data_IF_799428927804
#
_entry.id   IF_799428927804
#
_cell.length_a   1.000
_cell.length_b   1.000
_cell.length_c   1.000
_cell.angle_alpha   90.00
_cell.angle_beta   90.00
_cell.angle_gamma   90.00
#
_symmetry.space_group_name_H-M   'P 1'
#
loop_
_entity.id
_entity.type
_entity.pdbx_description
1 polymer ?
#
# COMPACT_ATOMS: atom_id res chain seq x y z
N UNK A 1 -38.41 -3.37 27.99
CA UNK A 1 -37.42 -4.41 28.07
C UNK A 1 -35.79 -3.59 28.32
N UNK A 2 -35.25 -3.81 29.38
CA UNK A 2 -33.51 -3.32 29.89
C UNK A 2 -32.70 -3.81 28.19
N UNK A 3 -32.40 -2.69 27.62
CA UNK A 3 -31.19 -2.65 27.36
C UNK A 3 -30.04 -2.89 28.04
N UNK A 4 -28.66 -3.26 28.31
CA UNK A 4 -27.87 -3.24 28.77
C UNK A 4 -26.85 -3.24 28.42
N UNK A 5 -26.04 -2.34 28.68
CA UNK A 5 -24.66 -1.89 27.61
C UNK A 5 -23.77 -2.51 28.70
N UNK A 6 -22.93 -3.03 28.02
CA UNK A 6 -21.77 -3.63 28.18
C UNK A 6 -20.47 -2.56 27.88
N UNK A 7 -20.15 -1.81 28.88
CA UNK A 7 -19.00 -0.97 29.02
C UNK A 7 -17.41 -1.89 29.28
N UNK A 8 -16.64 -2.30 27.99
CA UNK A 8 -15.61 -3.07 28.67
C UNK A 8 -14.46 -2.11 29.30
N UNK A 9 -13.90 -2.54 30.23
CA UNK A 9 -12.77 -1.54 31.27
C UNK A 9 -11.83 -3.05 30.86
N UNK A 10 -10.74 -1.96 30.32
CA UNK A 10 -9.91 -2.91 30.43
C UNK A 10 -8.69 -2.06 31.24
N UNK A 11 -8.41 -3.33 32.33
CA UNK A 11 -7.76 -3.05 33.58
C UNK A 11 -6.51 -3.76 33.25
N UNK A 12 -5.55 -2.50 33.16
CA UNK A 12 -4.33 -3.01 33.17
C UNK A 12 -3.58 -3.26 34.44
N UNK A 13 -3.56 -4.16 34.80
CA UNK A 13 -2.75 -4.76 36.00
C UNK A 13 -1.37 -4.51 35.70
N UNK A 14 -0.85 -3.75 36.55
CA UNK A 14 0.99 -3.12 36.93
C UNK A 14 0.79 -3.66 37.93
N UNK A 15 1.77 -5.00 38.46
CA UNK A 15 2.29 -5.11 39.56
C UNK A 15 2.76 -4.42 39.81
N UNK A 16 2.98 -3.21 40.63
CA UNK A 16 4.28 -2.87 40.85
C UNK A 16 4.14 -2.81 43.08
N UNK A 17 4.84 -3.49 43.35
CA UNK A 17 5.50 -3.19 44.44
C UNK A 17 5.44 -1.97 45.38
N UNK A 18 4.92 -1.89 46.26
CA UNK A 18 4.49 -0.60 47.05
C UNK A 18 5.89 0.00 47.75
N UNK A 19 6.82 0.81 47.37
CA UNK A 19 7.25 1.49 48.15
C UNK A 19 6.53 2.95 48.27
N UNK A 20 6.39 2.86 49.63
CA UNK A 20 5.58 4.82 50.20
C UNK A 20 6.58 5.78 49.49
N UNK A 21 6.22 6.37 48.39
CA UNK A 21 6.82 7.27 47.95
C UNK A 21 5.96 8.18 47.37
N UNK A 22 5.74 9.93 47.39
CA UNK A 22 4.80 10.37 46.96
C UNK A 22 4.85 10.08 45.82
N UNK A 23 3.55 9.93 45.43
CA UNK A 23 2.97 9.87 44.27
C UNK A 23 2.68 10.95 43.82
N UNK A 24 4.01 11.32 42.61
CA UNK A 24 4.14 12.30 41.57
C UNK A 24 2.58 12.67 40.77
N UNK A 25 1.78 13.57 40.52
CA UNK A 25 1.00 13.91 39.90
C UNK A 25 1.47 14.26 38.48
N UNK A 26 0.88 13.66 37.46
CA UNK A 26 0.70 14.33 36.13
C UNK A 26 1.55 15.65 35.54
N UNK A 27 0.85 16.70 36.42
CA UNK A 27 1.54 17.89 36.43
C UNK A 27 3.16 17.91 37.09
N UNK A 28 3.60 17.02 37.32
CA UNK A 28 5.22 16.94 37.87
C UNK A 28 5.69 16.09 36.61
N UNK A 29 5.33 16.16 35.72
CA UNK A 29 6.37 15.58 34.81
C UNK A 29 6.65 16.58 33.75
N UNK A 30 7.80 16.66 32.76
CA UNK A 30 8.16 17.43 31.77
C UNK A 30 8.47 16.33 31.01
N UNK A 31 8.40 17.17 29.49
CA UNK A 31 8.78 16.42 28.16
C UNK A 31 10.35 16.71 28.30
N UNK A 32 11.04 15.47 27.29
CA UNK A 32 12.12 15.66 26.71
C UNK A 32 12.35 16.19 25.63
N UNK A 33 13.45 16.66 25.53
CA UNK A 33 13.97 17.15 23.89
C UNK A 33 13.89 16.35 22.88
N UNK A 34 13.61 16.41 21.58
CA UNK A 34 14.06 16.32 20.29
C UNK A 34 12.85 15.06 19.68
N UNK A 35 12.79 14.69 19.01
CA UNK A 35 11.60 13.94 18.38
C UNK A 35 12.27 12.66 17.82
N UNK A 36 11.50 11.47 18.29
CA UNK A 36 12.16 10.46 17.72
C UNK A 36 11.59 10.04 16.06
N UNK A 37 11.75 9.50 15.16
CA UNK A 37 11.46 9.03 14.01
C UNK A 37 11.60 7.68 13.59
N UNK A 38 10.73 6.96 12.98
CA UNK A 38 10.60 5.57 12.72
C UNK A 38 9.96 5.18 11.49
N UNK A 39 10.37 4.64 10.27
CA UNK A 39 10.67 4.79 8.96
C UNK A 39 10.54 3.31 8.53
N UNK A 40 9.63 2.89 8.57
CA UNK A 40 8.82 1.51 7.95
C UNK A 40 8.39 1.32 6.43
N UNK A 41 8.79 0.80 5.57
CA UNK A 41 7.76 0.92 4.24
C UNK A 41 6.16 0.37 4.74
N UNK A 42 5.25 0.95 3.71
CA UNK A 42 3.71 0.79 4.61
C UNK A 42 3.19 -0.95 4.66
N UNK A 43 4.27 -1.43 3.23
CA UNK A 43 3.82 -2.82 2.92
C UNK A 43 5.19 -3.11 2.50
N UNK A 44 5.15 -4.77 3.47
CA UNK A 44 6.25 -5.48 3.34
C UNK A 44 5.47 -6.74 2.99
N UNK A 45 7.40 -7.78 2.13
CA UNK A 45 7.02 -9.45 2.09
C UNK A 45 6.71 -9.42 3.76
N UNK A 46 6.42 -10.72 3.64
CA UNK A 46 6.52 -12.45 4.97
C UNK A 46 8.31 -12.21 4.28
N UNK A 47 9.41 -12.44 5.46
CA UNK A 47 10.75 -12.86 5.43
C UNK A 47 11.15 -11.33 5.32
N UNK A 48 10.58 -10.00 5.29
CA UNK A 48 11.00 -8.64 5.32
C UNK A 48 12.35 -8.85 6.72
N UNK A 49 13.60 -7.94 6.22
CA UNK A 49 13.75 -7.58 7.59
C UNK A 49 14.70 -6.29 7.04
N UNK A 50 15.17 -5.61 8.58
CA UNK A 50 15.69 -4.05 8.16
C UNK A 50 16.46 -4.03 9.85
N UNK A 51 17.60 -3.61 9.63
CA UNK A 51 18.46 -3.09 10.53
C UNK A 51 18.37 -1.72 10.99
N UNK A 52 18.55 -1.38 12.49
CA UNK A 52 18.06 -0.26 12.93
C UNK A 52 19.11 0.35 13.51
N UNK A 53 20.00 1.26 13.37
CA UNK A 53 21.44 1.60 14.25
C UNK A 53 20.67 2.59 15.30
N UNK A 54 21.35 2.03 16.31
CA UNK A 54 21.19 3.07 17.69
C UNK A 54 21.59 4.43 17.35
N UNK A 55 22.58 4.95 17.17
CA UNK A 55 23.10 5.83 16.83
C UNK A 55 22.62 7.03 16.44
N UNK A 56 21.79 6.02 14.99
CA UNK A 56 20.66 7.27 14.46
C UNK A 56 19.30 7.25 15.08
N UNK A 57 18.91 6.81 16.33
CA UNK A 57 17.56 7.20 16.60
C UNK A 57 17.72 7.59 18.22
N UNK A 58 19.07 7.68 18.67
CA UNK A 58 19.21 8.71 19.60
C UNK A 58 19.02 9.88 19.65
N UNK A 59 17.68 11.04 19.44
CA UNK A 59 17.67 12.03 19.23
C UNK A 59 16.67 12.96 20.23
N UNK A 60 16.95 11.74 21.48
CA UNK A 60 15.98 12.42 22.53
C UNK A 60 16.44 12.25 23.24
N UNK A 61 16.90 13.85 24.22
CA UNK A 61 17.48 14.03 25.34
C UNK A 61 16.71 14.69 25.97
N UNK A 62 16.91 14.99 27.99
CA UNK A 62 16.72 15.15 29.24
C UNK A 62 16.86 16.70 28.85
N UNK A 63 16.42 17.89 29.29
CA UNK A 63 16.99 19.10 29.64
C UNK A 63 18.10 19.24 30.73
N UNK A 64 17.80 18.35 31.65
CA UNK A 64 18.90 18.20 33.17
C UNK A 64 19.85 17.68 32.79
N UNK A 65 19.77 17.25 31.20
CA UNK A 65 21.48 16.66 31.03
C UNK A 65 21.33 15.10 31.30
N UNK A 66 20.80 14.42 32.00
CA UNK A 66 20.82 13.06 32.16
C UNK A 66 20.35 11.89 31.10
N UNK A 67 20.69 10.60 31.58
CA UNK A 67 20.79 9.53 30.42
C UNK A 67 19.59 9.33 29.80
N UNK A 68 19.39 8.93 28.38
CA UNK A 68 18.17 8.58 28.01
C UNK A 68 17.83 6.89 27.75
N UNK A 69 17.10 6.08 28.03
CA UNK A 69 17.02 4.70 27.63
C UNK A 69 16.44 4.44 26.33
N UNK A 70 16.29 3.54 25.60
CA UNK A 70 15.78 3.25 24.14
C UNK A 70 15.40 1.92 23.77
N UNK A 71 14.03 1.71 23.70
CA UNK A 71 13.91 0.01 23.87
C UNK A 71 13.15 0.60 22.33
N UNK A 72 12.82 -0.74 21.55
CA UNK A 72 11.86 -1.09 20.30
C UNK A 72 10.65 -1.90 21.34
N UNK A 73 9.30 -2.06 20.51
CA UNK A 73 8.48 -2.95 21.32
C UNK A 73 7.60 -3.07 19.97
N UNK A 74 7.31 -4.64 19.93
CA UNK A 74 6.70 -5.27 18.67
C UNK A 74 4.98 -5.44 19.41
N UNK A 75 4.15 -4.77 19.39
CA UNK A 75 3.10 -4.21 19.81
C UNK A 75 2.10 -5.15 19.73
N UNK A 76 2.26 -6.62 18.87
CA UNK A 76 1.50 -7.42 18.00
C UNK A 76 1.91 -8.61 18.90
N UNK A 77 3.60 -8.91 19.28
CA UNK A 77 3.83 -9.70 19.83
C UNK A 77 4.00 -9.92 21.12
N UNK A 78 3.83 -7.91 22.19
CA UNK A 78 4.55 -7.52 23.09
C UNK A 78 6.08 -8.14 23.01
N UNK A 79 6.95 -8.63 22.26
CA UNK A 79 8.01 -8.00 22.24
C UNK A 79 8.92 -7.04 22.77
N UNK A 80 9.61 -7.11 23.48
CA UNK A 80 10.62 -5.55 23.90
C UNK A 80 11.96 -6.06 24.07
N UNK A 81 12.78 -5.28 22.98
CA UNK A 81 13.92 -4.87 23.08
C UNK A 81 14.63 -3.97 23.81
N UNK A 82 14.98 -3.58 25.02
CA UNK A 82 15.92 -2.76 25.42
C UNK A 82 17.43 -2.28 24.63
N UNK A 83 17.68 -1.53 23.83
CA UNK A 83 19.25 -0.99 23.30
C UNK A 83 20.01 -0.58 24.24
N UNK A 84 19.48 0.59 24.89
CA UNK A 84 20.00 1.79 25.96
C UNK A 84 19.03 1.17 26.92
N UNK A 85 19.33 1.02 28.40
CA UNK A 85 19.11 1.31 29.64
C UNK A 85 18.60 2.58 30.04
N UNK A 86 17.90 2.64 31.09
CA UNK A 86 17.27 4.08 31.60
C UNK A 86 19.16 5.01 32.30
N UNK A 87 19.90 4.30 32.79
CA UNK A 87 20.95 4.82 32.96
C UNK A 87 22.38 5.40 32.11
N UNK A 88 21.79 4.45 30.78
CA UNK A 88 22.53 4.91 29.56
C UNK A 88 23.73 3.91 28.87
N UNK A 89 23.43 2.79 29.59
CA UNK A 89 23.93 1.93 29.02
C UNK A 89 23.62 0.87 27.99
N UNK A 90 24.32 1.16 26.78
CA UNK A 90 24.44 0.36 25.52
C UNK A 90 24.25 -1.19 25.71
N UNK A 91 23.22 -2.02 25.61
CA UNK A 91 23.27 -3.38 25.68
C UNK A 91 23.21 -3.39 23.95
N UNK A 92 22.91 -3.01 22.90
CA UNK A 92 22.54 -3.56 21.41
C UNK A 92 22.81 -2.54 20.79
N UNK A 93 23.71 -2.42 19.48
CA UNK A 93 24.09 -1.45 18.73
C UNK A 93 22.84 -1.04 17.67
N UNK A 94 22.25 -2.43 17.79
CA UNK A 94 21.21 -2.51 16.24
C UNK A 94 19.99 -3.14 17.26
N UNK A 95 18.63 -2.91 16.22
CA UNK A 95 17.67 -3.59 16.49
C UNK A 95 17.36 -4.32 14.71
N UNK A 96 17.28 -5.32 14.84
CA UNK A 96 16.81 -5.92 13.66
C UNK A 96 15.54 -6.13 13.94
N UNK A 97 14.55 -5.70 12.86
CA UNK A 97 13.01 -5.86 12.75
C UNK A 97 12.95 -7.50 11.58
N UNK A 98 12.66 -8.38 12.25
CA UNK A 98 11.98 -9.53 11.36
C UNK A 98 10.75 -9.87 11.24
N UNK A 99 10.36 -9.63 9.85
CA UNK A 99 8.80 -9.96 9.75
C UNK A 99 9.00 -11.72 9.61
N UNK A 100 8.24 -12.55 10.23
CA UNK A 100 8.17 -14.16 10.30
C UNK A 100 7.83 -14.47 8.89
N UNK A 101 8.14 -15.75 7.95
CA UNK A 101 7.48 -16.23 6.61
C UNK A 101 6.18 -16.25 6.59
N UNK A 102 5.52 -16.42 8.03
CA UNK A 102 4.17 -17.01 7.74
C UNK A 102 3.47 -15.71 8.62
N UNK A 103 3.93 -14.75 9.00
CA UNK A 103 2.95 -13.53 9.33
C UNK A 103 2.65 -13.01 8.16
N UNK A 104 1.06 -12.71 8.62
CA UNK A 104 0.34 -11.89 7.25
C UNK A 104 -0.38 -10.86 8.18
N UNK A 105 -1.13 -9.66 7.57
CA UNK A 105 -1.46 -8.77 8.12
C UNK A 105 -0.26 -7.25 8.50
N UNK A 106 -1.20 -6.52 9.69
CA UNK A 106 -0.54 -5.45 9.83
C UNK A 106 0.09 -5.77 11.18
N UNK A 107 1.38 -5.10 11.00
CA UNK A 107 2.16 -5.24 12.53
C UNK A 107 2.36 -3.84 12.89
N UNK A 108 2.70 -3.13 13.97
CA UNK A 108 2.91 -2.16 14.35
C UNK A 108 4.14 -2.29 15.79
N UNK A 109 5.42 -1.58 14.89
CA UNK A 109 6.44 -1.23 16.11
C UNK A 109 6.91 -0.02 16.71
N UNK A 110 6.82 -0.56 17.91
CA UNK A 110 7.05 1.48 18.40
C UNK A 110 8.40 1.53 19.00
N UNK A 111 8.93 2.44 18.74
CA UNK A 111 10.21 2.99 19.52
C UNK A 111 10.13 4.15 20.45
N UNK A 112 10.74 3.15 21.95
CA UNK A 112 10.64 4.67 22.92
C UNK A 112 11.83 5.16 23.27
N UNK A 113 11.68 6.23 23.81
CA UNK A 113 12.75 7.04 24.54
C UNK A 113 12.05 6.95 26.18
N UNK A 114 13.08 6.36 27.15
CA UNK A 114 12.74 6.63 28.81
C UNK A 114 13.32 6.85 29.57
N UNK A 115 13.62 8.13 30.53
CA UNK A 115 14.25 8.36 31.27
C UNK A 115 14.02 7.25 32.20
N UNK A 116 15.01 7.23 33.43
CA UNK A 116 15.02 6.23 34.53
C UNK A 116 13.75 6.88 35.36
N UNK A 117 13.24 6.15 36.09
CA UNK A 117 12.14 5.95 37.25
C UNK A 117 11.95 6.92 38.05
N UNK A 118 12.79 7.20 38.61
CA UNK A 118 13.10 8.65 39.51
C UNK A 118 12.86 9.90 38.82
N UNK A 119 13.02 9.88 37.52
CA UNK A 119 13.35 11.23 36.97
C UNK A 119 11.83 11.62 36.42
N UNK A 120 11.38 12.77 36.44
CA UNK A 120 10.33 13.41 35.91
C UNK A 120 9.96 13.81 34.53
N UNK A 121 10.02 12.62 33.92
CA UNK A 121 10.35 13.11 32.19
C UNK A 121 9.02 11.69 31.78
N UNK A 122 8.37 12.51 30.64
CA UNK A 122 7.26 11.44 29.89
C UNK A 122 8.19 11.15 29.05
N UNK A 123 8.09 9.52 28.72
CA UNK A 123 7.85 8.94 27.82
C UNK A 123 7.99 9.78 26.14
N UNK A 124 8.93 9.46 25.70
CA UNK A 124 9.06 10.21 23.96
C UNK A 124 8.73 8.60 23.39
N UNK A 125 7.59 8.67 22.16
CA UNK A 125 7.41 7.69 21.20
C UNK A 125 7.72 7.58 19.84
N UNK A 126 7.83 6.96 18.72
CA UNK A 126 7.44 7.00 17.43
C UNK A 126 6.91 5.69 16.87
N UNK A 127 5.98 5.21 16.16
CA UNK A 127 5.59 3.84 16.14
C UNK A 127 5.30 4.15 14.49
N UNK A 128 5.76 3.12 13.76
CA UNK A 128 5.43 2.62 12.49
C UNK A 128 4.46 1.76 12.05
N UNK A 129 2.84 1.91 11.75
CA UNK A 129 2.25 0.36 11.68
C UNK A 129 2.00 0.44 10.04
N UNK A 130 2.64 -0.97 9.70
CA UNK A 130 2.85 -1.37 7.92
C UNK A 130 2.28 -3.09 8.05
N UNK A 131 2.24 -3.52 6.91
CA UNK A 131 1.12 -4.62 6.60
C UNK A 131 2.03 -5.72 5.64
N UNK A 132 2.45 -6.88 6.61
CA UNK A 132 3.10 -7.84 6.04
C UNK A 132 1.78 -8.13 4.77
N UNK A 133 2.42 -8.67 3.26
CA UNK A 133 1.25 -8.99 2.48
C UNK A 133 2.15 -9.62 1.72
N UNK A 134 1.64 -10.86 1.25
CA UNK A 134 1.69 -11.66 0.01
C UNK A 134 1.05 -11.53 -1.16
N UNK A 135 1.92 -11.68 -2.24
CA UNK A 135 0.67 -11.60 -3.60
C UNK A 135 0.31 -12.83 -4.35
N UNK A 136 -0.37 -12.75 -5.17
CA UNK A 136 -1.16 -13.89 -5.53
C UNK A 136 -2.66 -13.78 -5.89
N UNK A 137 -2.79 -14.00 -7.23
CA UNK A 137 -4.01 -13.85 -7.47
C UNK A 137 -5.30 -15.42 -7.80
N UNK A 138 -3.86 -16.38 -7.48
CA UNK A 138 -4.56 -17.38 -7.45
C UNK A 138 -5.81 -18.16 -6.13
N UNK A 139 -5.47 -17.14 -5.05
CA UNK A 139 -5.95 -17.43 -4.04
C UNK A 139 -5.00 -18.10 -3.14
N UNK A 140 -3.85 -17.85 -3.55
CA UNK A 140 -2.46 -18.40 -2.54
C UNK A 140 -1.98 -17.49 -1.44
N UNK A 141 -2.34 -16.36 -2.24
CA UNK A 141 -2.23 -14.91 -1.55
C UNK A 141 -2.80 -14.40 -1.06
N UNK A 142 -2.91 -12.83 -0.44
CA UNK A 142 -3.98 -12.56 0.46
C UNK A 142 -5.08 -11.62 -1.02
N UNK A 143 -5.08 -11.59 -2.11
CA UNK A 143 -6.01 -11.39 -2.83
C UNK A 143 -6.95 -12.69 -3.01
N UNK A 144 -8.79 -12.39 -3.05
CA UNK A 144 -9.47 -13.55 -3.38
C UNK A 144 -10.31 -12.70 -4.06
N UNK A 145 -11.01 -13.55 -4.73
CA UNK A 145 -12.51 -13.13 -6.09
C UNK A 145 -11.76 -13.44 -7.40
N UNK A 146 -10.61 -13.40 -7.93
CA UNK A 146 -10.17 -13.52 -8.92
C UNK A 146 -10.16 -14.56 -9.54
N UNK A 147 -10.93 -14.85 -10.60
CA UNK A 147 -11.78 -15.65 -11.70
C UNK A 147 -10.36 -16.18 -12.43
N UNK A 148 -10.15 -17.32 -12.07
CA UNK A 148 -8.75 -18.07 -12.64
C UNK A 148 -9.13 -18.63 -13.90
N UNK A 149 -10.08 -19.52 -13.90
CA UNK A 149 -10.86 -20.05 -15.37
C UNK A 149 -11.16 -19.56 -15.89
N UNK A 150 -11.87 -18.05 -15.86
CA UNK A 150 -11.94 -16.70 -16.64
C UNK A 150 -10.75 -16.63 -18.08
N UNK A 151 -11.08 -17.02 -19.17
CA UNK A 151 -10.03 -15.96 -20.44
C UNK A 151 -8.62 -17.40 -20.41
N UNK A 152 -7.99 -17.06 -21.09
CA UNK A 152 -6.63 -17.61 -21.36
C UNK A 152 -5.60 -16.91 -20.50
N UNK A 153 -4.46 -17.98 -20.44
CA UNK A 153 -2.92 -17.54 -20.09
C UNK A 153 -2.22 -17.09 -21.12
N UNK A 154 -1.03 -16.16 -20.91
CA UNK A 154 -0.06 -15.99 -21.56
C UNK A 154 1.19 -16.11 -20.62
N UNK A 155 2.38 -16.27 -20.95
CA UNK A 155 3.78 -15.65 -19.85
C UNK A 155 4.48 -14.62 -20.73
N UNK A 156 4.82 -14.00 -20.28
CA UNK A 156 6.01 -12.12 -20.36
C UNK A 156 7.03 -13.21 -20.65
N UNK A 157 7.84 -13.47 -21.79
CA UNK A 157 8.57 -14.23 -22.02
C UNK A 157 10.66 -12.92 -21.36
N UNK A 158 9.89 -12.14 -21.19
CA UNK A 158 11.05 -11.10 -20.66
C UNK A 158 11.27 -11.33 -19.21
N UNK A 159 10.74 -12.25 -18.49
CA UNK A 159 10.81 -12.06 -17.43
C UNK A 159 9.69 -13.33 -16.31
N UNK A 160 9.16 -13.79 -17.55
CA UNK A 160 8.74 -15.31 -16.97
C UNK A 160 7.17 -15.21 -16.69
N UNK A 161 6.57 -14.09 -16.29
CA UNK A 161 5.60 -13.66 -15.30
C UNK A 161 3.97 -14.36 -16.44
N UNK A 162 3.66 -14.77 -15.82
CA UNK A 162 2.18 -15.28 -16.44
C UNK A 162 0.99 -14.35 -16.42
N UNK A 163 0.67 -14.04 -17.20
CA UNK A 163 -0.89 -13.13 -17.32
C UNK A 163 -2.26 -13.77 -17.74
N UNK A 164 -3.31 -13.41 -17.16
CA UNK A 164 -4.82 -13.71 -17.96
C UNK A 164 -4.66 -12.57 -18.93
N UNK A 165 -5.85 -12.83 -20.06
CA UNK A 165 -5.97 -12.25 -20.82
C UNK A 165 -7.72 -12.82 -21.38
N UNK A 166 -8.36 -11.96 -21.60
CA UNK A 166 -9.84 -12.36 -22.30
C UNK A 166 -10.42 -11.29 -23.35
N UNK A 167 -11.52 -11.35 -23.66
CA UNK A 167 -11.62 -10.40 -25.07
C UNK A 167 -13.08 -10.07 -24.79
N UNK A 168 -12.81 -8.80 -25.23
CA UNK A 168 -13.55 -7.67 -25.14
C UNK A 168 -13.51 -6.92 -26.28
N UNK A 169 -14.95 -6.06 -26.21
CA UNK A 169 -14.98 -4.84 -27.73
C UNK A 169 -13.92 -5.45 -28.69
N UNK A 170 -13.77 -6.36 -29.30
CA UNK A 170 -13.07 -7.16 -29.98
C UNK A 170 -11.71 -7.19 -30.03
N UNK A 171 -10.86 -6.65 -29.19
CA UNK A 171 -9.90 -6.97 -29.14
C UNK A 171 -9.16 -7.91 -27.66
N UNK A 172 -7.98 -8.46 -27.74
CA UNK A 172 -7.56 -9.16 -26.95
C UNK A 172 -7.16 -8.47 -25.68
N UNK A 173 -7.94 -7.95 -24.27
CA UNK A 173 -6.95 -7.66 -22.80
C UNK A 173 -6.28 -8.52 -22.34
N UNK A 174 -5.15 -7.71 -21.34
CA UNK A 174 -4.75 -8.35 -20.30
C UNK A 174 -5.94 -8.30 -19.20
N UNK A 175 -6.16 -9.20 -17.85
CA UNK A 175 -7.02 -9.18 -17.26
C UNK A 175 -5.92 -8.44 -15.49
N UNK A 176 -5.17 -8.64 -15.82
CA UNK A 176 -4.09 -7.64 -14.93
C UNK A 176 -3.36 -6.60 -14.83
N UNK A 177 -2.69 -5.50 -14.37
CA UNK A 177 -2.04 -4.80 -14.59
C UNK A 177 -0.46 -5.65 -14.92
N UNK A 178 -0.47 -4.69 -15.64
CA UNK A 178 1.55 -5.10 -16.62
C UNK A 178 2.31 -4.71 -14.93
N UNK A 179 3.00 -5.60 -14.81
CA UNK A 179 4.33 -5.92 -13.74
C UNK A 179 5.81 -6.05 -13.89
N UNK A 180 5.75 -5.60 -15.28
CA UNK A 180 7.27 -5.89 -15.86
C UNK A 180 8.43 -4.67 -15.17
N UNK A 181 9.17 -5.75 -14.67
CA UNK A 181 10.51 -5.14 -13.76
C UNK A 181 11.13 -3.96 -14.30
N UNK A 182 11.15 -4.05 -15.81
CA UNK A 182 11.98 -4.11 -16.59
C UNK A 182 12.18 -1.90 -17.08
N UNK A 183 10.78 -1.88 -16.26
CA UNK A 183 10.24 -0.21 -16.11
C UNK A 183 9.34 -0.01 -14.91
N UNK A 184 9.15 1.45 -14.38
CA UNK A 184 7.61 1.66 -13.37
C UNK A 184 8.28 1.42 -12.13
N UNK A 185 7.32 1.38 -11.21
CA UNK A 185 7.70 1.15 -9.92
C UNK A 185 6.43 0.28 -9.53
N UNK A 186 6.12 -0.84 -8.57
CA UNK A 186 5.52 -1.14 -7.78
C UNK A 186 4.75 -0.36 -6.84
N UNK A 187 3.55 -0.25 -6.44
CA UNK A 187 3.24 0.25 -5.11
C UNK A 187 4.02 0.18 -4.05
N UNK A 188 3.82 1.59 -3.39
CA UNK A 188 5.02 1.91 -2.28
C UNK A 188 6.34 1.34 -2.74
N UNK A 189 7.06 1.19 -3.47
CA UNK A 189 8.04 0.35 -3.56
C UNK A 189 8.43 -0.96 -3.14
N UNK A 190 7.17 -1.54 -3.25
CA UNK A 190 7.00 -2.91 -2.28
C UNK A 190 6.88 -3.99 -3.57
N UNK A 191 7.64 -4.54 -3.67
CA UNK A 191 7.45 -5.85 -4.01
C UNK A 191 6.43 -7.21 -4.35
N UNK A 192 5.79 -7.32 -3.01
CA UNK A 192 4.95 -7.76 -2.83
C UNK A 192 3.57 -7.15 -3.96
N UNK A 193 3.83 -5.90 -3.61
CA UNK A 193 2.06 -5.12 -4.56
C UNK A 193 2.12 -5.36 -5.80
N UNK A 194 3.64 -5.90 -6.73
CA UNK A 194 3.23 -6.12 -8.07
C UNK A 194 2.32 -6.85 -8.82
N UNK A 195 2.28 -7.97 -7.46
CA UNK A 195 1.04 -9.16 -7.63
C UNK A 195 -0.18 -8.82 -7.82
N UNK A 196 -0.48 -7.58 -7.14
CA UNK A 196 -1.56 -7.33 -6.92
C UNK A 196 -2.55 -5.88 -7.91
N UNK A 197 -1.31 -4.81 -7.63
CA UNK A 197 -1.30 -3.80 -8.53
C UNK A 197 -0.77 -3.77 -9.42
N UNK A 198 0.43 -4.29 -10.29
CA UNK A 198 1.03 -4.46 -11.43
C UNK A 198 2.09 -3.42 -10.57
N UNK A 199 2.75 -3.22 -11.98
CA UNK A 199 3.61 -1.28 -11.97
C UNK A 199 2.54 -0.36 -12.41
N UNK A 200 3.08 1.02 -12.14
CA UNK A 200 3.12 2.33 -12.44
C UNK A 200 4.11 3.15 -13.07
N UNK A 201 3.74 3.04 -14.31
CA UNK A 201 4.66 3.60 -15.48
C UNK A 201 4.12 5.20 -15.74
N UNK A 202 5.46 5.84 -15.62
CA UNK A 202 5.17 7.62 -16.57
C UNK A 202 4.82 6.51 -18.16
N UNK A 203 3.95 7.20 -18.89
CA UNK A 203 3.65 7.42 -20.47
C UNK A 203 4.91 6.89 -21.45
N UNK A 204 6.23 7.48 -21.11
CA UNK A 204 7.40 7.77 -21.52
C UNK A 204 7.80 6.07 -21.30
N UNK A 205 7.25 5.63 -20.46
CA UNK A 205 8.09 4.06 -20.02
C UNK A 205 6.68 3.10 -20.74
N UNK A 206 5.22 3.24 -20.45
CA UNK A 206 4.46 2.58 -20.45
C UNK A 206 3.89 2.15 -22.34
N UNK A 207 4.95 2.94 -23.21
CA UNK A 207 4.95 3.55 -24.67
C UNK A 207 5.61 2.02 -24.91
N UNK A 208 6.69 1.55 -24.47
CA UNK A 208 7.29 0.39 -24.23
C UNK A 208 7.39 -0.65 -23.38
N UNK A 209 6.65 -1.09 -22.94
CA UNK A 209 6.36 -1.21 -21.56
C UNK A 209 5.79 -2.97 -21.55
N UNK A 210 4.63 -3.11 -22.96
CA UNK A 210 4.14 -4.34 -23.58
C UNK A 210 5.09 -5.23 -23.93
N UNK A 211 4.82 -6.32 -23.70
CA UNK A 211 5.41 -7.21 -24.19
C UNK A 211 5.13 -7.96 -25.72
N UNK A 212 6.39 -8.60 -26.84
CA UNK A 212 5.94 -8.36 -27.99
C UNK A 212 4.78 -9.11 -28.28
N UNK A 213 4.06 -8.76 -29.55
CA UNK A 213 2.70 -9.18 -29.97
C UNK A 213 1.76 -8.19 -29.18
N UNK A 214 1.70 -7.26 -28.44
CA UNK A 214 1.27 -6.60 -27.26
C UNK A 214 1.47 -4.81 -27.06
N UNK A 215 0.89 -4.30 -27.39
CA UNK A 215 0.50 -2.93 -27.37
C UNK A 215 -0.06 -2.13 -26.03
N UNK A 216 0.00 -1.33 -26.05
CA UNK A 216 -0.49 -0.03 -25.45
C UNK A 216 -1.91 0.36 -25.80
N UNK A 217 -3.02 0.13 -25.57
CA UNK A 217 -4.50 0.67 -25.88
C UNK A 217 -4.91 1.97 -26.46
N UNK A 218 -5.21 1.89 -27.46
CA UNK A 218 -5.91 3.35 -27.56
C UNK A 218 -6.98 3.95 -26.97
N UNK A 219 -7.34 5.41 -27.43
CA UNK A 219 -8.64 5.13 -26.66
C UNK A 219 -9.88 4.85 -27.21
N UNK A 220 -9.72 4.45 -28.78
CA UNK A 220 -10.64 3.53 -29.99
C UNK A 220 -10.65 2.26 -29.40
N UNK A 221 -9.53 1.52 -28.45
CA UNK A 221 -9.85 0.29 -28.24
C UNK A 221 -10.88 0.46 -26.80
N UNK A 222 -10.21 1.56 -25.79
CA UNK A 222 -11.71 1.75 -24.47
C UNK A 222 -13.15 1.75 -25.29
N UNK A 223 -13.14 2.57 -26.10
CA UNK A 223 -14.55 3.20 -26.58
C UNK A 223 -15.08 1.81 -27.12
N UNK A 224 -14.78 1.08 -27.78
CA UNK A 224 -14.85 -0.35 -28.39
C UNK A 224 -15.35 -1.23 -27.11
N UNK A 225 -15.07 -0.82 -26.31
CA UNK A 225 -15.70 -1.75 -24.80
C UNK A 225 -17.41 -1.65 -24.34
N UNK A 226 -18.31 -0.87 -25.09
CA UNK A 226 -19.34 -0.09 -25.16
C UNK A 226 -19.74 -0.01 -26.11
N UNK A 227 -20.96 -0.36 -26.79
CA UNK A 227 -21.72 -0.32 -27.76
C UNK A 227 -22.06 1.49 -28.02
N UNK A 228 -21.87 2.02 -29.11
CA UNK A 228 -22.05 3.59 -29.51
C UNK A 228 -21.44 4.59 -28.31
N UNK A 229 -20.27 4.14 -28.10
CA UNK A 229 -19.24 4.94 -27.50
C UNK A 229 -19.17 6.28 -28.17
N UNK A 230 -18.65 7.12 -28.46
CA UNK A 230 -17.85 7.64 -29.04
C UNK A 230 -16.11 8.16 -28.51
N UNK A 231 -15.30 8.19 -29.48
CA UNK A 231 -14.33 8.72 -29.34
C UNK A 231 -13.63 9.42 -28.59
N UNK A 232 -13.07 9.62 -27.56
CA UNK A 232 -12.49 10.80 -26.51
C UNK A 232 -13.84 11.01 -25.42
N UNK A 233 -14.80 10.34 -25.91
CA UNK A 233 -15.80 11.10 -24.76
C UNK A 233 -15.65 9.76 -23.45
N UNK A 234 -16.41 10.11 -22.05
CA UNK A 234 -16.53 9.30 -20.91
C UNK A 234 -17.44 8.35 -21.83
N UNK A 235 -17.80 7.27 -20.82
CA UNK A 235 -18.40 6.03 -21.43
C UNK A 235 -18.76 5.59 -19.72
N UNK A 236 -19.85 5.97 -19.79
CA UNK A 236 -21.20 5.77 -18.91
C UNK A 236 -21.72 4.45 -19.28
N UNK A 237 -22.00 3.78 -17.88
CA UNK A 237 -22.22 2.59 -17.78
C UNK A 237 -21.60 1.35 -17.41
N UNK A 238 -20.24 1.66 -18.20
CA UNK A 238 -19.22 0.75 -18.28
C UNK A 238 -18.39 0.53 -17.01
N UNK A 239 -18.20 1.22 -16.20
CA UNK A 239 -16.74 1.01 -15.16
C UNK A 239 -17.44 -0.59 -14.39
N UNK A 240 -18.79 -0.53 -13.92
CA UNK A 240 -19.04 -1.79 -13.11
C UNK A 240 -18.68 -3.23 -13.68
N UNK A 241 -19.28 -2.92 -15.32
CA UNK A 241 -18.46 -4.26 -16.19
C UNK A 241 -17.19 -4.58 -15.94
N UNK A 242 -16.12 -3.43 -16.22
CA UNK A 242 -14.87 -4.24 -15.69
C UNK A 242 -14.10 -4.23 -14.47
N UNK A 243 -15.18 -3.30 -12.93
CA UNK A 243 -14.04 -4.18 -11.89
C UNK A 243 -14.70 -4.89 -11.43
N UNK A 244 -13.27 -6.01 -10.72
CA UNK A 244 -13.55 -6.44 -10.22
C UNK A 244 -13.86 -7.05 -9.02
N UNK A 245 -14.98 -7.73 -7.70
CA UNK A 245 -15.13 -7.56 -7.11
C UNK A 245 -13.97 -8.22 -6.11
N UNK A 246 -12.87 -7.69 -6.20
CA UNK A 246 -11.84 -8.56 -4.85
C UNK A 246 -11.76 -7.86 -3.33
N UNK A 247 -10.97 -8.71 -2.50
CA UNK A 247 -10.48 -8.44 -1.12
C UNK A 247 -9.55 -8.65 -1.43
N UNK A 248 -8.93 -7.88 -0.12
CA UNK A 248 -7.22 -7.85 0.39
C UNK A 248 -7.63 -7.74 1.55
N UNK A 249 -6.66 -8.86 2.48
CA UNK A 249 -6.56 -9.13 4.00
C UNK A 249 -8.10 -8.99 4.41
N UNK A 250 -9.03 -9.98 3.63
CA UNK A 250 -10.88 -9.50 3.96
C UNK A 250 -11.34 -8.09 3.58
N UNK A 251 -10.80 -7.62 3.37
CA UNK A 251 -10.93 -5.71 3.05
C UNK A 251 -11.53 -5.80 1.46
N UNK A 252 -12.58 -5.39 1.34
CA UNK A 252 -12.88 -5.13 -0.72
C UNK A 252 -11.88 -4.28 -0.54
N UNK A 253 -11.78 -4.64 -1.98
CA UNK A 253 -10.71 -3.29 -2.56
C UNK A 253 -11.41 -1.81 -3.21
N UNK A 254 -12.72 -2.38 -3.77
CA UNK A 254 -13.68 -1.19 -4.20
C UNK A 254 -14.33 -1.51 -3.31
N UNK A 255 -15.02 0.17 -2.24
CA UNK A 255 -15.93 0.29 -1.53
C UNK A 255 -17.32 -0.11 -2.12
N UNK A 256 -18.24 -0.39 -1.47
CA UNK A 256 -19.79 -0.28 -1.94
C UNK A 256 -20.17 1.07 -1.78
N UNK A 257 -20.69 0.86 -3.02
CA UNK A 257 -21.46 2.43 -3.79
C UNK A 257 -22.65 2.13 -4.02
N UNK A 258 -23.88 2.42 -3.81
CA UNK A 258 -25.20 2.20 -3.81
C UNK A 258 -25.61 2.41 -5.71
N UNK A 259 -24.74 3.11 -6.18
CA UNK A 259 -24.91 4.11 -7.50
C UNK A 259 -24.16 3.05 -8.63
N UNK A 260 -22.80 1.83 -7.84
CA UNK A 260 -22.28 1.13 -8.67
C UNK A 260 -22.63 -0.27 -8.39
N UNK A 261 -22.86 -0.95 -9.57
CA UNK A 261 -23.20 -2.17 -9.62
C UNK A 261 -21.90 -3.33 -10.47
N UNK A 262 -20.80 -3.31 -9.33
CA UNK A 262 -19.49 -3.93 -9.49
C UNK A 262 -20.48 -5.76 -10.19
N UNK A 263 -19.63 -6.04 -11.55
CA UNK A 263 -20.40 -7.14 -12.51
C UNK A 263 -18.99 -8.05 -12.96
N UNK A 264 -18.03 -7.30 -12.82
CA UNK A 264 -16.96 -8.14 -14.68
C UNK A 264 -17.61 -8.37 -14.67
N UNK A 265 -18.36 -8.23 -15.92
CA UNK A 265 -18.63 -8.52 -16.98
C UNK A 265 -18.05 -8.91 -18.18
N UNK A 266 -16.77 -7.77 -18.69
CA UNK A 266 -16.00 -8.05 -19.27
C UNK A 266 -14.99 -8.74 -18.98
N UNK A 267 -15.53 -9.31 -17.97
CA UNK A 267 -13.79 -9.95 -17.17
C UNK A 267 -12.56 -9.26 -17.57
N UNK A 268 -12.49 -7.82 -17.61
CA UNK A 268 -11.28 -7.23 -17.66
C UNK A 268 -10.58 -6.75 -16.10
N UNK A 269 -11.83 -7.65 -14.68
CA UNK A 269 -10.85 -7.34 -13.55
C UNK A 269 -10.12 -6.61 -13.25
N UNK A 270 -11.35 -5.15 -13.10
CA UNK A 270 -10.16 -3.58 -12.70
C UNK A 270 -10.02 -3.93 -11.10
N UNK A 271 -8.69 -3.45 -10.77
CA UNK A 271 -8.55 -3.55 -9.66
C UNK A 271 -8.28 -1.81 -8.82
N UNK A 272 -8.68 -1.09 -7.61
CA UNK A 272 -8.56 -0.04 -8.11
C UNK A 272 -7.07 0.33 -6.79
N UNK A 273 -6.09 0.45 -8.14
CA UNK A 273 -4.59 0.69 -7.97
C UNK A 273 -4.51 2.00 -7.57
N UNK A 274 -5.33 3.28 -8.04
CA UNK A 274 -4.33 4.55 -7.72
C UNK A 274 -4.34 4.77 -8.94
N UNK A 275 -2.50 5.16 -8.56
CA UNK A 275 -2.01 6.13 -9.84
C UNK A 275 -0.75 7.16 -9.05
N UNK A 276 0.38 7.51 -9.40
CA UNK A 276 1.24 8.21 -8.82
C UNK A 276 1.34 9.19 -9.22
N UNK A 277 1.85 10.37 -8.76
CA UNK A 277 2.60 11.78 -9.17
C UNK A 277 3.92 11.56 -9.41
N UNK A 278 4.98 12.37 -10.52
CA UNK A 278 6.09 12.13 -10.50
C UNK A 278 6.91 13.17 -10.07
N UNK A 279 8.06 13.57 -9.63
CA UNK A 279 8.32 14.76 -9.13
C UNK A 279 9.91 14.42 -8.56
N UNK A 280 11.09 14.64 -9.23
CA UNK A 280 12.40 14.98 -8.89
C UNK A 280 12.89 12.93 -8.84
N UNK A 281 12.69 12.50 -9.70
CA UNK A 281 12.13 10.79 -9.98
C UNK A 281 11.98 10.15 -8.71
N UNK A 282 11.12 11.09 -8.37
CA UNK A 282 10.54 9.86 -6.98
C UNK A 282 8.75 9.81 -6.99
N UNK A 283 7.81 8.63 -6.85
CA UNK A 283 7.01 8.34 -6.85
C UNK A 283 6.24 8.64 -5.90
N UNK A 284 4.98 9.59 -5.57
CA UNK A 284 3.65 9.83 -4.63
C UNK A 284 2.61 8.82 -5.01
N UNK A 285 2.64 7.97 -4.31
CA UNK A 285 1.37 7.47 -4.45
C UNK A 285 0.06 7.60 -3.83
N UNK A 286 -0.96 7.66 -4.93
CA UNK A 286 -2.00 7.95 -4.27
C UNK A 286 -3.56 7.23 -4.56
N UNK A 287 -4.49 7.26 -4.56
CA UNK A 287 -5.98 7.06 -4.76
C UNK A 287 -6.01 5.60 -4.92
N UNK A 288 -5.23 4.74 -4.06
CA UNK A 288 -5.72 3.06 -4.28
C UNK A 288 -7.14 2.62 -3.02
N UNK A 289 -7.62 1.87 -3.62
CA UNK A 289 -9.12 1.56 -2.94
C UNK A 289 -9.84 2.60 -3.45
N UNK A 290 -9.57 3.95 -4.65
CA UNK A 290 -10.21 4.65 -5.09
C UNK A 290 -10.54 4.89 -6.72
N UNK A 291 -9.40 4.98 -6.81
CA UNK A 291 -9.27 5.06 -8.61
C UNK A 291 -8.61 4.02 -9.44
N UNK A 292 -8.84 3.55 -10.26
CA UNK A 292 -8.13 2.71 -11.24
C UNK A 292 -7.68 3.61 -12.61
N UNK A 293 -6.80 3.83 -12.71
CA UNK A 293 -6.18 4.59 -13.97
C UNK A 293 -5.34 4.18 -14.71
N UNK A 294 -5.47 4.04 -16.12
CA UNK A 294 -4.49 3.85 -17.35
C UNK A 294 -4.62 4.38 -18.79
N UNK A 295 -2.67 4.28 -18.64
CA UNK A 295 -2.28 4.94 -20.26
C UNK A 295 -2.86 4.59 -21.22
N UNK A 296 -3.18 5.73 -22.34
CA UNK A 296 -3.33 5.17 -23.53
C UNK A 296 -2.24 5.44 -24.44
N UNK A 297 -2.39 4.89 -25.71
CA UNK A 297 -1.33 5.52 -26.90
C UNK A 297 -1.65 6.64 -27.02
N UNK A 298 -2.55 7.25 -27.11
CA UNK A 298 -2.96 8.71 -27.45
C UNK A 298 -2.40 9.97 -27.10
N UNK A 299 -1.80 10.87 -27.48
CA UNK A 299 -0.99 11.93 -27.17
C UNK A 299 -1.63 13.51 -27.30
N UNK A 300 -0.93 13.88 -27.12
CA UNK A 300 -1.36 15.37 -27.00
C UNK A 300 -0.10 16.66 -26.80
N UNK A 301 1.09 17.28 -27.14
CA UNK A 301 2.31 17.46 -27.02
C UNK A 301 2.86 16.85 -25.63
N UNK A 302 3.25 17.50 -24.73
CA UNK A 302 3.62 17.25 -23.32
C UNK A 302 2.77 15.96 -22.61
N UNK A 303 1.33 16.29 -22.84
CA UNK A 303 0.14 15.10 -22.15
C UNK A 303 0.12 13.91 -23.29
N UNK A 304 -0.89 13.13 -22.29
CA UNK A 304 -1.35 11.78 -22.86
C UNK A 304 -2.44 11.61 -22.20
N UNK A 305 -3.04 10.67 -22.63
CA UNK A 305 -5.15 10.53 -22.51
C UNK A 305 -4.51 9.60 -21.38
N UNK A 306 -5.07 9.08 -20.50
CA UNK A 306 -5.66 8.11 -19.20
C UNK A 306 -7.14 7.85 -19.41
N UNK A 307 -7.59 6.80 -18.76
CA UNK A 307 -8.71 6.26 -18.80
C UNK A 307 -8.83 5.49 -17.52
N UNK A 308 -9.58 6.67 -16.62
CA UNK A 308 -10.22 6.18 -15.35
C UNK A 308 -11.60 5.49 -14.82
N UNK A 309 -11.35 4.92 -13.68
CA UNK A 309 -12.85 4.85 -12.98
C UNK A 309 -12.46 5.55 -11.56
N UNK A 310 -13.13 6.01 -11.02
CA UNK A 310 -13.28 6.31 -10.15
C UNK A 310 -14.40 5.69 -9.12
N UNK A 311 -13.87 5.13 -7.95
CA UNK A 311 -14.73 4.61 -7.19
C UNK A 311 -16.58 4.38 -6.96
N UNK A 312 -17.23 5.54 -6.72
CA UNK A 312 -18.44 6.15 -6.91
C UNK A 312 -19.48 5.97 -8.10
N UNK A 313 -18.77 6.27 -9.22
CA UNK A 313 -18.75 6.27 -10.82
C UNK A 313 -19.49 5.23 -11.47
N UNK A 314 -20.45 5.46 -12.17
CA UNK A 314 -20.53 4.06 -13.43
C UNK A 314 -19.92 4.50 -14.78
N UNK A 315 -19.06 5.78 -14.82
CA UNK A 315 -18.34 5.85 -15.63
C UNK A 315 -17.26 5.60 -15.92
N UNK A 316 -15.88 5.30 -17.10
CA UNK A 316 -15.10 5.33 -17.10
C UNK A 316 -14.88 7.12 -18.02
N UNK A 317 -14.05 7.59 -17.29
CA UNK A 317 -13.73 8.77 -17.82
C UNK A 317 -12.83 8.71 -18.53
N UNK A 318 -12.16 9.99 -19.10
CA UNK A 318 -10.71 10.73 -19.86
C UNK A 318 -10.55 11.51 -19.42
N UNK A 319 -9.35 11.65 -19.40
CA UNK A 319 -8.72 13.32 -18.92
C UNK A 319 -6.94 13.42 -19.91
N UNK A 320 -6.20 14.51 -20.08
CA UNK A 320 -4.69 14.53 -20.13
C UNK A 320 -4.17 14.64 -19.05
N UNK A 321 -3.18 13.56 -19.02
CA UNK A 321 -1.91 13.64 -17.65
C UNK A 321 -0.42 13.82 -18.51
N UNK A 322 0.19 14.94 -17.60
CA UNK A 322 1.83 15.19 -18.43
C UNK A 322 2.65 13.61 -18.19
N UNK A 323 2.97 13.55 -19.10
CA UNK A 323 3.85 12.51 -19.37
C UNK A 323 5.11 11.88 -18.88
N UNK A 324 5.49 12.53 -17.99
CA UNK A 324 6.91 12.08 -16.96
C UNK A 324 6.60 12.96 -15.69
N UNK A 325 5.34 13.03 -15.42
CA UNK A 325 4.67 13.98 -14.35
C UNK A 325 4.04 12.74 -13.61
N UNK A 326 3.71 11.92 -14.18
CA UNK A 326 2.47 11.57 -13.85
C UNK A 326 3.01 9.88 -14.13
N UNK A 327 2.09 9.25 -13.54
CA UNK A 327 2.60 7.42 -13.41
C UNK A 327 0.88 6.65 -13.39
N UNK A 328 0.63 5.67 -14.29
CA UNK A 328 -0.37 5.28 -14.08
C UNK A 328 -0.14 3.45 -14.67
N UNK A 329 -1.39 2.58 -14.14
CA UNK A 329 -1.01 1.08 -14.42
C UNK A 329 -1.06 1.30 -16.40
N UNK A 330 -0.66 -0.19 -16.83
CA UNK A 330 -0.70 -0.46 -18.23
C UNK A 330 -1.50 -2.00 -18.28
N UNK A 331 -2.85 -1.72 -19.05
CA UNK A 331 -3.26 -2.66 -19.40
C UNK A 331 -3.04 -3.01 -20.90
N UNK A 332 -2.20 -4.14 -21.79
CA UNK A 332 -2.09 -4.14 -22.81
C UNK A 332 -2.81 -4.74 -23.54
N UNK A 333 -3.24 -4.54 -24.88
CA UNK A 333 -4.12 -5.47 -26.15
C UNK A 333 -2.97 -6.19 -26.81
N UNK A 334 -3.65 -7.21 -27.12
CA UNK A 334 -2.80 -8.27 -28.25
C UNK A 334 -3.08 -7.42 -29.64
N UNK A 335 -1.86 -7.22 -30.53
CA UNK A 335 -2.00 -6.77 -31.76
C UNK A 335 -2.57 -8.10 -32.71
#
# INVERSE_FOLDING_TARGET
MKFSRYLLLILLAAGCLAQQGCKKTEKDLEYMNGTLRLRVPAFVSPGYTKTFKIDTLMTVTRPDGGTVGYCFVNEDSGLRDTLVTADGVIRNHYYELSVPETKMGTITLTLYAFAPSDANYYNSSASATFMSVRGGLDGSGTITGFDTEAGTKFTDARDGREYYATVAGGNTWMRENLAWKGAGRPYMDCEAMQDIFGHYYTWTEAKAACPEGWRLPTDADWTALADGAAPGADITGLAGMLMGNFYFNDTRLWPYWREVNITDALKLSVMPAGYAVVGEGKYSFTGAAEYAVFWTADESGDQAAVRYIYQDKETVFRTLMYKNDFAASVRCVKE
#
